data_IF_911785536980
#
_entry.id   IF_911785536980
#
_cell.length_a   1.000
_cell.length_b   1.000
_cell.length_c   1.000
_cell.angle_alpha   90.00
_cell.angle_beta   90.00
_cell.angle_gamma   90.00
#
_symmetry.space_group_name_H-M   'P 1'
#
loop_
_entity.id
_entity.type
_entity.pdbx_description
1 polymer ?
#
# COMPACT_ATOMS: atom_id res chain seq x y z
N UNK A 1 4.74 0.54 4.01
CA UNK A 1 3.55 -0.09 4.53
C UNK A 1 3.12 -1.13 5.00
N UNK A 2 3.73 -2.16 4.88
CA UNK A 2 3.62 -3.09 6.00
C UNK A 2 3.89 -3.38 7.07
N UNK A 3 5.25 -2.33 7.20
CA UNK A 3 5.36 -2.07 8.86
C UNK A 3 4.54 -1.64 9.76
N UNK A 4 3.50 -0.31 9.17
CA UNK A 4 2.00 0.24 9.57
C UNK A 4 1.38 -1.03 9.07
N UNK A 5 0.83 -2.10 8.71
CA UNK A 5 -0.33 -2.87 8.79
C UNK A 5 0.73 -4.02 10.11
N UNK A 6 1.95 -4.21 10.04
CA UNK A 6 2.38 -5.01 10.84
C UNK A 6 1.72 -4.80 12.43
N UNK A 7 2.67 -3.64 12.49
CA UNK A 7 2.49 -2.34 14.22
C UNK A 7 0.92 -1.93 14.26
N UNK A 8 0.00 -1.79 13.35
CA UNK A 8 -1.07 -1.59 14.13
C UNK A 8 -2.49 -2.31 13.65
N UNK A 9 -2.01 -3.59 13.83
CA UNK A 9 -3.36 -4.65 14.53
C UNK A 9 -2.10 -6.29 14.05
N UNK A 10 -1.09 -6.30 13.95
CA UNK A 10 0.09 -7.57 13.37
C UNK A 10 -0.63 -8.34 12.30
N UNK A 11 -1.20 -7.96 11.76
CA UNK A 11 -1.61 -8.21 10.41
C UNK A 11 -1.07 -9.09 9.31
N UNK A 12 0.20 -9.37 9.63
CA UNK A 12 1.33 -10.16 8.82
C UNK A 12 1.00 -12.05 8.85
N UNK A 13 0.45 -11.86 10.32
CA UNK A 13 -0.08 -13.76 10.83
C UNK A 13 -0.87 -13.50 9.60
N UNK A 14 -2.01 -12.71 9.47
CA UNK A 14 -3.20 -13.28 8.82
C UNK A 14 -2.99 -12.71 7.20
N UNK A 15 -2.25 -11.80 6.77
CA UNK A 15 -1.99 -12.48 5.62
C UNK A 15 -1.45 -13.49 5.07
N UNK A 16 -0.17 -13.86 6.08
CA UNK A 16 0.25 -15.31 5.56
C UNK A 16 -0.98 -16.28 5.05
N UNK A 17 -1.42 -16.28 6.68
CA UNK A 17 -3.16 -17.30 6.57
C UNK A 17 -3.68 -17.11 4.83
N UNK A 18 -3.83 -16.08 4.48
CA UNK A 18 -4.91 -16.03 3.13
C UNK A 18 -3.59 -16.19 1.95
N UNK A 19 -2.68 -17.28 2.29
CA UNK A 19 -1.31 -17.86 1.01
C UNK A 19 -1.34 -19.50 1.93
N UNK A 20 -2.03 -19.42 3.05
CA UNK A 20 -1.60 -20.88 3.48
C UNK A 20 -0.39 -21.13 3.99
N UNK A 21 0.17 -19.95 4.82
CA UNK A 21 1.53 -19.70 5.41
C UNK A 21 1.26 -19.05 6.64
N UNK A 22 0.65 -19.87 7.73
CA UNK A 22 -0.49 -18.60 8.75
C UNK A 22 1.12 -18.48 9.83
N UNK A 23 1.85 -17.45 9.06
CA UNK A 23 3.09 -17.25 10.18
C UNK A 23 3.45 -15.59 9.75
N UNK A 24 3.85 -14.82 10.47
CA UNK A 24 5.08 -13.37 10.54
C UNK A 24 5.74 -13.45 8.91
N UNK A 25 6.40 -14.33 9.09
CA UNK A 25 7.33 -14.63 8.01
C UNK A 25 7.06 -14.90 6.62
N UNK A 26 5.88 -16.07 6.67
CA UNK A 26 4.71 -16.20 5.28
C UNK A 26 3.53 -14.98 4.86
N UNK A 27 3.51 -13.97 5.66
CA UNK A 27 3.04 -12.76 5.40
C UNK A 27 3.56 -11.77 4.90
N UNK A 28 4.86 -11.44 5.80
CA UNK A 28 5.99 -10.45 5.07
C UNK A 28 6.21 -10.97 3.76
N UNK A 29 6.62 -12.23 3.50
CA UNK A 29 6.87 -12.84 1.98
C UNK A 29 5.69 -12.43 1.05
N UNK A 30 4.59 -12.49 1.00
CA UNK A 30 2.92 -12.64 0.47
C UNK A 30 3.26 -11.62 -0.22
N UNK A 31 3.31 -10.11 1.59
CA UNK A 31 2.59 -9.09 1.29
C UNK A 31 3.81 -8.17 0.40
N UNK A 32 5.42 -8.12 0.24
CA UNK A 32 6.23 -7.59 -0.57
C UNK A 32 6.15 -7.86 -1.88
N UNK A 33 5.80 -9.16 -2.06
CA UNK A 33 5.62 -10.12 -3.41
C UNK A 33 4.16 -8.99 -4.10
N UNK A 34 3.76 -9.26 -3.42
CA UNK A 34 1.48 -8.24 -3.79
C UNK A 34 2.49 -6.81 -4.29
N UNK A 35 3.28 -6.02 -2.90
CA UNK A 35 3.83 -4.88 -3.52
C UNK A 35 4.47 -4.82 -4.80
N UNK A 36 5.55 -5.43 -4.88
CA UNK A 36 6.15 -5.82 -6.24
C UNK A 36 5.20 -5.75 -7.39
N UNK A 37 5.07 -6.71 -7.35
CA UNK A 37 3.66 -6.94 -8.90
C UNK A 37 2.66 -5.77 -8.83
N UNK A 38 1.88 -5.39 -7.65
CA UNK A 38 1.23 -4.25 -7.70
C UNK A 38 1.88 -2.96 -7.84
N UNK A 39 3.20 -2.38 -7.69
CA UNK A 39 4.24 -1.53 -8.25
C UNK A 39 4.93 -1.87 -9.68
N UNK A 40 4.44 -2.96 -9.96
CA UNK A 40 5.06 -2.71 -11.68
C UNK A 40 4.02 -2.52 -12.08
N UNK A 41 2.56 -2.94 -11.89
CA UNK A 41 0.80 -2.76 -12.57
C UNK A 41 0.82 -0.71 -12.34
N UNK A 42 1.36 -0.88 -11.40
CA UNK A 42 0.72 0.99 -11.28
C UNK A 42 1.68 1.28 -12.44
N UNK A 43 3.00 0.83 -12.63
CA UNK A 43 3.76 1.79 -13.45
C UNK A 43 3.87 1.39 -15.07
N UNK A 44 3.05 0.45 -15.28
CA UNK A 44 2.47 -0.21 -16.73
C UNK A 44 1.22 0.93 -16.68
N UNK A 45 0.18 1.07 -15.82
CA UNK A 45 -1.09 1.48 -16.25
C UNK A 45 -0.77 2.80 -16.16
N UNK A 46 0.07 3.76 -15.45
CA UNK A 46 0.58 5.12 -15.52
C UNK A 46 0.79 5.48 -16.43
N UNK A 47 1.70 4.86 -16.94
CA UNK A 47 2.91 4.67 -18.36
C UNK A 47 1.88 5.18 -19.61
N UNK A 48 0.03 4.90 -19.59
CA UNK A 48 -0.56 5.13 -20.56
C UNK A 48 -0.65 6.71 -21.43
N UNK A 49 -1.18 6.90 -22.24
CA UNK A 49 -1.55 7.92 -22.64
C UNK A 49 -2.26 8.96 -21.90
N UNK A 50 -3.20 8.23 -21.33
CA UNK A 50 -4.31 8.46 -20.81
C UNK A 50 -3.95 9.71 -19.56
N UNK A 51 -2.63 9.11 -19.03
CA UNK A 51 -2.50 10.27 -17.66
C UNK A 51 -1.28 10.76 -18.16
N UNK A 52 -0.88 11.16 -19.24
CA UNK A 52 0.51 11.96 -19.68
C UNK A 52 0.35 13.46 -18.68
N UNK A 53 -0.73 14.04 -18.95
CA UNK A 53 -0.96 15.19 -18.17
C UNK A 53 -0.45 15.13 -16.49
N UNK A 54 -1.24 14.26 -15.85
CA UNK A 54 -1.32 13.96 -14.40
C UNK A 54 0.17 13.62 -14.28
N UNK A 55 1.23 12.83 -15.41
CA UNK A 55 2.92 11.91 -14.68
C UNK A 55 3.53 13.27 -15.11
N UNK A 56 3.50 14.55 -15.83
CA UNK A 56 4.39 15.33 -15.98
C UNK A 56 4.98 16.15 -14.51
N UNK A 57 4.36 16.26 -13.43
CA UNK A 57 4.45 16.33 -12.20
C UNK A 57 4.59 15.46 -11.10
N UNK A 58 5.43 15.44 -10.44
CA UNK A 58 5.31 14.62 -9.00
C UNK A 58 4.02 15.05 -8.10
N UNK A 59 3.60 15.87 -7.70
CA UNK A 59 1.96 15.75 -7.33
C UNK A 59 1.25 15.32 -8.10
N UNK A 60 0.99 15.20 -9.11
CA UNK A 60 0.19 14.38 -10.42
C UNK A 60 0.69 12.90 -10.17
N UNK A 61 1.91 11.94 -10.11
CA UNK A 61 2.03 10.92 -10.16
C UNK A 61 1.18 11.03 -8.38
N UNK A 62 2.21 11.46 -7.57
CA UNK A 62 1.39 11.45 -6.34
C UNK A 62 -0.13 10.83 -6.11
N UNK A 63 -0.86 12.17 -6.71
CA UNK A 63 -2.11 12.06 -6.50
C UNK A 63 -2.89 10.43 -7.56
N UNK A 64 -2.20 9.91 -8.50
CA UNK A 64 -2.55 8.92 -9.07
C UNK A 64 -2.18 7.77 -8.43
N UNK A 65 -1.08 7.58 -7.77
CA UNK A 65 -0.59 6.42 -6.87
C UNK A 65 -1.17 6.40 -5.45
N UNK A 66 -1.99 7.53 -4.83
CA UNK A 66 -3.16 7.51 -3.86
C UNK A 66 -4.28 7.12 -4.20
N UNK A 67 -4.78 7.31 -5.66
CA UNK A 67 -6.19 6.79 -6.07
C UNK A 67 -6.35 5.17 -6.56
N UNK A 68 -4.90 4.88 -6.69
CA UNK A 68 -4.70 3.33 -6.60
C UNK A 68 -4.24 2.96 -6.00
N UNK A 69 -3.62 3.34 -4.96
CA UNK A 69 -3.64 2.23 -3.67
C UNK A 69 -4.64 2.44 -2.61
N UNK A 70 -5.88 3.18 -2.52
CA UNK A 70 -7.20 3.49 -2.31
C UNK A 70 -7.75 2.25 -2.29
N UNK A 71 -7.72 2.28 -4.39
CA UNK A 71 -8.58 1.34 -4.55
C UNK A 71 -7.78 -0.30 -4.63
N UNK A 72 -6.94 -0.26 -4.67
CA UNK A 72 -6.21 -1.55 -3.57
C UNK A 72 -6.84 -1.93 -2.29
N UNK A 73 -6.61 -0.87 -1.38
CA UNK A 73 -7.13 -0.76 -0.22
C UNK A 73 -8.45 -1.32 -0.01
N UNK A 74 -9.23 -0.79 -0.77
CA UNK A 74 -10.71 -1.14 -1.05
C UNK A 74 -11.00 -2.89 -1.32
N UNK A 75 -10.73 -3.02 -2.26
CA UNK A 75 -10.34 -4.64 -2.69
C UNK A 75 -9.80 -5.53 -1.80
N UNK A 76 -8.42 -4.83 -1.42
CA UNK A 76 -8.49 -6.55 -0.38
C UNK A 76 -8.86 -6.06 0.93
N UNK A 77 -9.11 -4.98 1.71
CA UNK A 77 -9.78 -4.97 3.11
C UNK A 77 -11.34 -4.85 2.96
N UNK A 78 -12.28 -4.72 1.66
CA UNK A 78 -13.51 -4.55 1.70
C UNK A 78 -14.30 -5.81 1.08
N UNK A 79 -13.50 -6.42 -0.04
CA UNK A 79 -13.75 -7.66 -0.48
C UNK A 79 -12.93 -8.71 -0.49
N UNK A 80 -12.21 -8.63 -0.11
CA UNK A 80 -11.23 -10.12 0.09
C UNK A 80 -11.13 -11.09 0.89
N UNK A 81 -10.54 -9.90 1.88
CA UNK A 81 -10.59 -10.36 3.49
C UNK A 81 -12.43 -10.48 4.03
N UNK A 82 -13.21 -10.19 3.87
CA UNK A 82 -14.17 -10.75 4.11
C UNK A 82 -14.69 -11.86 3.02
N UNK A 83 -14.73 -12.28 1.61
CA UNK A 83 -14.29 -13.17 1.38
C UNK A 83 -13.71 -14.61 1.78
N UNK A 84 -12.87 -14.53 2.14
CA UNK A 84 -11.71 -14.90 3.03
C UNK A 84 -12.15 -15.79 4.46
N UNK A 85 -12.98 -14.55 5.20
CA UNK A 85 -13.68 -15.25 6.20
C UNK A 85 -15.19 -15.97 6.04
N UNK A 86 -15.15 -15.21 5.34
CA UNK A 86 -16.56 -17.00 4.62
C UNK A 86 -16.37 -17.71 4.06
N UNK A 87 -15.07 -18.15 3.61
CA UNK A 87 -14.73 -19.34 2.69
C UNK A 87 -13.82 -20.14 4.23
N UNK A 88 -13.13 -19.28 5.05
CA UNK A 88 -12.03 -20.40 5.88
C UNK A 88 -12.76 -20.21 7.25
N UNK A 89 -13.65 -19.29 7.29
CA UNK A 89 -14.22 -19.48 9.10
C UNK A 89 -13.37 -18.32 9.83
N UNK A 90 -13.88 -17.61 10.81
CA UNK A 90 -13.43 -17.57 11.63
C UNK A 90 -12.37 -17.58 12.84
N UNK A 91 -12.29 -18.94 12.73
CA UNK A 91 -11.66 -19.79 13.73
C UNK A 91 -10.27 -20.13 13.28
N UNK A 92 -10.07 -20.37 11.87
CA UNK A 92 -9.46 -20.67 10.81
C UNK A 92 -7.74 -19.66 10.85
N UNK A 93 -8.69 -18.06 10.96
CA UNK A 93 -7.71 -17.27 10.25
C UNK A 93 -7.00 -16.73 12.14
N UNK A 94 -6.05 -16.64 11.90
CA UNK A 94 -5.11 -15.64 13.20
C UNK A 94 -5.46 -14.58 13.45
N UNK A 95 -6.08 -14.62 14.60
CA UNK A 95 -6.93 -12.96 15.23
C UNK A 95 -5.59 -12.03 15.08
N UNK A 96 -5.89 -11.36 14.51
CA UNK A 96 -5.41 -10.15 14.37
C UNK A 96 -5.36 -9.33 15.79
N UNK A 97 -4.10 -9.27 16.32
CA UNK A 97 -3.40 -9.60 18.01
C UNK A 97 -4.00 -7.88 18.47
N UNK A 98 -4.96 -7.02 17.86
CA UNK A 98 -5.26 -6.17 18.89
C UNK A 98 -6.24 -6.44 19.67
N UNK A 99 -5.84 -7.05 20.90
CA UNK A 99 -6.51 -7.36 22.32
C UNK A 99 -7.59 -6.14 22.54
N UNK A 100 -8.13 -5.49 21.51
CA UNK A 100 -9.62 -4.72 21.35
C UNK A 100 -10.67 -5.68 20.77
N UNK A 101 -11.50 -5.89 21.51
CA UNK A 101 -12.91 -6.42 21.02
C UNK A 101 -13.76 -5.74 20.31
N UNK A 102 -14.69 -6.46 19.93
CA UNK A 102 -15.45 -5.76 18.89
C UNK A 102 -15.14 -4.55 17.80
N UNK A 103 -16.06 -3.78 17.84
CA UNK A 103 -16.15 -2.02 17.27
C UNK A 103 -14.51 -1.72 17.06
N UNK A 104 -14.22 -1.57 18.19
CA UNK A 104 -12.65 -0.59 18.22
C UNK A 104 -11.56 -1.78 17.93
N UNK A 105 -11.67 -3.00 17.37
CA UNK A 105 -10.21 -3.96 16.94
C UNK A 105 -10.90 -3.39 15.77
N UNK A 106 -12.15 -3.61 14.80
CA UNK A 106 -12.62 -3.74 13.70
C UNK A 106 -11.66 -2.11 12.48
N UNK A 107 -12.26 -1.03 13.46
CA UNK A 107 -11.58 0.29 13.42
C UNK A 107 -10.35 0.35 13.27
N UNK A 108 -9.59 -0.18 14.40
CA UNK A 108 -8.20 0.43 14.03
C UNK A 108 -7.43 -0.88 12.62
N UNK A 109 -8.16 -1.94 12.35
CA UNK A 109 -7.83 -2.51 11.25
C UNK A 109 -7.69 -1.49 10.05
N UNK A 110 -9.17 -1.17 9.71
CA UNK A 110 -9.52 -0.51 8.75
C UNK A 110 -8.83 0.96 8.83
N UNK A 111 -8.63 1.26 9.77
CA UNK A 111 -7.61 2.44 9.67
C UNK A 111 -6.13 2.05 9.50
N UNK A 112 -5.96 0.94 9.58
CA UNK A 112 -4.08 0.32 9.47
C UNK A 112 -3.87 0.45 8.06
N UNK A 113 -5.35 -1.09 7.34
CA UNK A 113 -5.06 -0.94 6.19
C UNK A 113 -4.85 0.55 5.21
N UNK A 114 -5.75 1.58 5.96
CA UNK A 114 -5.79 2.59 4.86
C UNK A 114 -5.03 3.57 5.06
N UNK A 115 -4.42 3.40 6.29
CA UNK A 115 -3.05 4.90 6.54
C UNK A 115 -1.98 3.94 5.67
N UNK A 116 -1.97 2.20 5.63
CA UNK A 116 -1.06 1.76 5.15
C UNK A 116 -1.06 2.02 3.78
N UNK A 117 -2.28 1.92 2.99
CA UNK A 117 -2.22 1.61 1.70
C UNK A 117 -2.30 3.46 0.90
N UNK A 118 -2.31 4.42 1.73
CA UNK A 118 -2.06 5.79 1.29
C UNK A 118 -0.33 5.63 1.35
N UNK A 119 0.02 5.17 2.47
CA UNK A 119 1.99 5.72 2.16
C UNK A 119 2.15 4.71 1.32
N UNK A 120 1.99 3.57 0.65
CA UNK A 120 2.11 3.05 -0.20
C UNK A 120 1.54 3.98 -1.37
N UNK A 121 0.93 4.01 -1.88
CA UNK A 121 0.45 5.21 -2.98
C UNK A 121 1.02 6.47 -3.13
N UNK A 122 1.48 6.84 -1.84
CA UNK A 122 2.53 8.18 -1.87
C UNK A 122 3.87 7.76 -2.44
N UNK A 123 4.36 6.58 -1.54
CA UNK A 123 5.59 5.95 -1.96
C UNK A 123 5.92 5.85 -3.92
N UNK A 124 4.93 4.77 -4.32
CA UNK A 124 5.11 4.88 -5.89
C UNK A 124 4.59 5.90 -6.47
N UNK A 125 3.73 7.10 -6.19
CA UNK A 125 3.79 8.22 -7.08
C UNK A 125 5.42 9.18 -6.99
N UNK A 126 5.29 9.38 -6.13
CA UNK A 126 6.80 9.84 -5.69
C UNK A 126 8.10 9.10 -6.20
N UNK A 127 8.08 7.69 -6.26
CA UNK A 127 9.31 7.46 -7.27
C UNK A 127 9.24 6.74 -8.74
N UNK A 128 7.78 7.05 -8.84
CA UNK A 128 7.51 7.01 -10.51
C UNK A 128 7.94 8.15 -10.82
N UNK A 129 7.40 9.81 -10.33
CA UNK A 129 7.47 11.07 -10.45
C UNK A 129 8.75 11.72 -10.69
N UNK A 130 9.90 10.90 -9.41
CA UNK A 130 11.51 11.42 -9.48
C UNK A 130 12.31 10.60 -10.59
N UNK A 131 11.49 9.10 -10.86
CA UNK A 131 12.33 8.79 -12.36
C UNK A 131 11.83 9.18 -13.38
N UNK A 132 10.66 9.33 -13.43
CA UNK A 132 10.07 9.78 -15.15
C UNK A 132 10.13 11.46 -15.09
N UNK A 133 9.88 12.33 -13.99
CA UNK A 133 10.35 13.77 -14.34
C UNK A 133 11.97 14.17 -14.07
N UNK A 134 12.06 14.67 -15.43
CA UNK A 134 13.45 15.54 -14.71
C UNK A 134 13.68 16.59 -13.86
N UNK A 135 13.94 16.48 -12.46
CA UNK A 135 13.98 17.14 -11.42
C UNK A 135 15.22 18.06 -12.14
N UNK A 136 14.96 19.33 -12.12
CA UNK A 136 16.49 20.15 -12.39
C UNK A 136 17.11 19.91 -11.37
N UNK A 137 18.57 19.53 -11.70
CA UNK A 137 19.39 19.55 -10.40
C UNK A 137 20.58 21.06 -10.53
N UNK A 138 19.58 22.26 -10.33
CA UNK A 138 19.51 23.54 -10.27
C UNK A 138 18.70 24.44 -9.63
N UNK A 139 19.29 23.89 -8.14
CA UNK A 139 19.72 24.89 -7.00
C UNK A 139 20.74 24.37 -5.50
N UNK A 140 21.58 24.32 -6.44
CA UNK A 140 22.43 23.90 -5.21
C UNK A 140 23.78 24.65 -5.47
N UNK A 141 23.91 25.69 -6.43
CA UNK A 141 24.95 26.63 -6.79
C UNK A 141 24.52 27.46 -5.97
N UNK A 142 25.26 28.15 -4.56
CA UNK A 142 25.48 29.43 -3.93
C UNK A 142 25.35 30.04 -4.85
N UNK A 143 24.44 31.07 -4.78
CA UNK A 143 24.87 32.95 -5.50
C UNK A 143 25.78 33.68 -4.74
N UNK A 144 26.88 33.35 -4.87
CA UNK A 144 28.37 34.06 -4.46
C UNK A 144 27.68 35.43 -5.64
N UNK A 145 27.12 36.38 -5.04
CA UNK A 145 27.34 37.41 -5.70
C UNK A 145 28.10 38.40 -4.79
N UNK A 146 29.78 38.61 -5.69
CA UNK A 146 30.32 39.55 -4.57
C UNK A 146 30.26 41.26 -5.34
#
# INVERSE_FOLDING_TARGET
MGVVLHAGGNMMSLIGALYGWPSVVGGWTAHLLNSVVLGVLFAVLVSHRLFENQTRTIAGCVALGMVYAAAIGLVTGGIMLPAAINVLGTQSLPAAILPLPGVLGGVVVVLSVGVAHIVYGVLLGVTYGLVHNDVPVRDLTPTAEY
#
